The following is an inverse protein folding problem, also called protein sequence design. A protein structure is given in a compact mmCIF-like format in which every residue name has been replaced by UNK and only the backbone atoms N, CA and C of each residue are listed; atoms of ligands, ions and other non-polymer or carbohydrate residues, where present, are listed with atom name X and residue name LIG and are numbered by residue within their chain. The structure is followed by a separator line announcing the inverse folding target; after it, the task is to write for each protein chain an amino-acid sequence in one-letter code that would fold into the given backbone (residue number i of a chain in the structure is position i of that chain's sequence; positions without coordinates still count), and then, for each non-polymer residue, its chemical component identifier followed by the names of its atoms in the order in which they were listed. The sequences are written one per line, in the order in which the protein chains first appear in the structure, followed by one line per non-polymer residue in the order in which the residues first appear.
data_IF_056720747129
#
_entry.id   IF_056720747129
#
_cell.length_a   1.000
_cell.length_b   1.000
_cell.length_c   1.000
_cell.angle_alpha   90.00
_cell.angle_beta   90.00
_cell.angle_gamma   90.00
#
_symmetry.space_group_name_H-M   'P 1'
#
loop_
_entity.id
_entity.type
_entity.pdbx_description
1 polymer ?
#
# COMPACT_ATOMS: atom_id res chain seq x y z
N UNK A 1 -4.60 23.28 -12.98
CA UNK A 1 -5.44 21.97 -12.22
C UNK A 1 -6.81 22.78 -12.52
N UNK A 2 -7.26 22.29 -12.93
CA UNK A 2 -8.93 22.92 -13.86
C UNK A 2 -10.59 22.95 -12.95
N UNK A 3 -11.11 23.45 -13.27
CA UNK A 3 -12.60 23.64 -12.61
C UNK A 3 -13.20 22.40 -13.21
N UNK A 4 -14.20 22.23 -12.44
CA UNK A 4 -15.32 20.83 -12.84
C UNK A 4 -16.04 21.16 -14.37
N UNK A 5 -15.52 20.70 -15.29
CA UNK A 5 -16.59 21.16 -16.36
C UNK A 5 -17.84 20.85 -16.50
N UNK A 6 -18.59 19.95 -14.90
CA UNK A 6 -20.06 19.81 -15.04
C UNK A 6 -20.37 20.71 -13.98
N UNK A 7 -20.11 21.11 -12.72
CA UNK A 7 -20.52 22.05 -12.07
C UNK A 7 -19.83 23.56 -11.50
N UNK A 8 -18.44 24.00 -12.54
CA UNK A 8 -17.82 24.69 -12.51
C UNK A 8 -17.19 25.09 -11.02
N UNK A 9 -17.35 23.98 -9.79
CA UNK A 9 -16.56 24.75 -8.84
C UNK A 9 -16.38 22.95 -7.90
N UNK A 10 -15.35 22.76 -8.23
CA UNK A 10 -14.60 22.06 -6.56
C UNK A 10 -13.07 21.63 -7.60
N UNK A 11 -12.09 21.54 -6.88
CA UNK A 11 -10.84 21.00 -7.12
C UNK A 11 -10.88 19.70 -6.17
N UNK A 12 -11.79 19.07 -5.29
CA UNK A 12 -11.77 17.83 -4.92
C UNK A 12 -12.47 16.61 -5.59
N UNK A 13 -12.05 15.80 -6.02
CA UNK A 13 -12.92 14.50 -6.99
C UNK A 13 -11.87 13.54 -6.48
N UNK A 14 -12.55 12.43 -7.25
CA UNK A 14 -11.45 11.14 -7.13
C UNK A 14 -11.60 10.59 -8.89
N UNK A 15 -10.98 9.44 -9.16
CA UNK A 15 -11.01 8.77 -10.43
C UNK A 15 -11.70 7.52 -10.11
N UNK A 16 -12.64 7.40 -11.03
CA UNK A 16 -13.51 5.92 -11.14
C UNK A 16 -13.16 5.41 -12.26
N UNK A 17 -12.89 4.18 -12.11
CA UNK A 17 -12.30 2.87 -13.15
C UNK A 17 -10.78 1.89 -12.67
N UNK A 18 -11.39 1.15 -13.53
CA UNK A 18 -9.69 -0.22 -13.34
C UNK A 18 -8.13 0.68 -13.30
N UNK A 19 -8.17 1.86 -14.07
CA UNK A 19 -6.75 2.06 -13.82
C UNK A 19 -6.85 3.15 -14.58
N UNK A 20 -5.28 3.65 -15.39
CA UNK A 20 -4.86 4.99 -15.78
C UNK A 20 -6.10 5.39 -17.53
N UNK A 21 -6.19 4.54 -17.70
CA UNK A 21 -6.54 4.49 -19.59
C UNK A 21 -8.12 4.67 -19.28
N UNK A 22 -8.76 3.85 -18.47
CA UNK A 22 -10.02 3.14 -17.92
C UNK A 22 -10.62 4.12 -16.94
N UNK A 23 -9.77 5.26 -16.78
CA UNK A 23 -10.49 6.09 -15.62
C UNK A 23 -11.32 7.25 -15.52
N UNK A 24 -12.44 7.74 -14.95
CA UNK A 24 -12.72 9.01 -15.55
C UNK A 24 -13.10 9.66 -14.28
N UNK A 25 -13.06 10.85 -14.35
CA UNK A 25 -12.54 12.05 -12.93
C UNK A 25 -13.71 12.58 -12.37
N UNK A 26 -14.83 12.03 -11.44
CA UNK A 26 -15.37 12.76 -10.54
C UNK A 26 -15.34 14.00 -9.94
N UNK A 27 -16.08 15.17 -9.50
CA UNK A 27 -15.76 15.53 -8.33
C UNK A 27 -16.88 15.61 -7.46
N UNK A 28 -16.75 15.54 -6.31
CA UNK A 28 -17.64 15.36 -5.22
C UNK A 28 -18.84 15.89 -5.58
N UNK A 29 -19.58 16.86 -6.30
CA UNK A 29 -20.40 17.62 -6.69
C UNK A 29 -21.97 16.49 -7.35
N UNK A 30 -20.74 16.18 -8.57
CA UNK A 30 -21.08 15.32 -9.86
C UNK A 30 -21.36 13.70 -9.24
N UNK A 31 -20.31 13.44 -8.81
CA UNK A 31 -20.67 12.07 -8.14
C UNK A 31 -21.68 11.55 -8.41
N UNK A 32 -22.88 10.09 -8.56
CA UNK A 32 -24.10 9.62 -8.40
C UNK A 32 -24.14 9.63 -7.01
N UNK A 33 -25.39 8.61 -7.16
CA UNK A 33 -25.43 8.29 -5.39
C UNK A 33 -24.81 7.17 -5.52
N UNK A 34 -24.82 5.96 -6.29
CA UNK A 34 -23.80 5.02 -6.16
C UNK A 34 -22.63 5.05 -5.63
N UNK A 35 -21.88 5.82 -6.66
CA UNK A 35 -20.27 6.03 -6.58
C UNK A 35 -20.50 7.06 -5.08
N UNK A 36 -21.21 7.91 -4.44
CA UNK A 36 -20.93 8.27 -3.13
C UNK A 36 -21.12 7.28 -1.94
N UNK A 37 -22.08 5.96 -1.80
CA UNK A 37 -22.24 5.25 -1.51
C UNK A 37 -21.04 3.99 -1.50
N UNK A 38 -20.73 3.78 -2.68
CA UNK A 38 -19.14 2.66 -2.93
C UNK A 38 -18.42 3.83 -2.28
N UNK A 39 -17.56 5.08 -2.23
CA UNK A 39 -16.54 5.42 -1.28
C UNK A 39 -17.12 5.59 0.21
N UNK A 40 -18.39 5.87 0.77
CA UNK A 40 -18.68 5.87 2.35
C UNK A 40 -18.70 3.92 2.66
N UNK A 41 -18.47 3.35 1.87
CA UNK A 41 -18.14 1.63 2.00
C UNK A 41 -16.81 1.29 2.29
N UNK A 42 -16.18 2.22 1.25
CA UNK A 42 -14.74 1.54 1.19
C UNK A 42 -14.42 2.31 2.31
N UNK A 43 -14.07 3.77 2.44
CA UNK A 43 -13.70 4.90 3.80
C UNK A 43 -14.34 3.81 4.97
N UNK A 44 -15.82 3.55 5.48
CA UNK A 44 -15.79 2.40 6.18
C UNK A 44 -15.03 1.02 6.48
N UNK A 45 -15.15 0.08 5.75
CA UNK A 45 -14.09 -0.47 5.73
C UNK A 45 -12.27 -0.14 6.28
N UNK A 46 -11.90 0.68 5.63
CA UNK A 46 -10.49 1.31 5.58
C UNK A 46 -10.22 1.56 7.14
N UNK A 47 -11.56 2.05 7.52
CA UNK A 47 -10.97 1.81 8.94
C UNK A 47 -10.42 0.90 9.72
N UNK A 48 -10.78 -0.23 9.79
CA UNK A 48 -10.07 -1.35 10.06
C UNK A 48 -8.67 -1.78 9.65
N UNK A 49 -8.19 -0.92 8.66
CA UNK A 49 -6.92 -1.51 7.78
C UNK A 49 -6.02 0.29 7.46
N UNK A 50 -6.64 1.40 7.54
CA UNK A 50 -5.77 2.40 7.61
C UNK A 50 -5.50 3.28 8.42
N UNK A 51 -4.72 3.76 8.44
CA UNK A 51 -4.38 4.98 9.45
C UNK A 51 -5.69 6.52 9.33
N UNK A 52 -5.46 6.85 10.59
CA UNK A 52 -6.84 7.79 10.12
C UNK A 52 -5.68 9.21 11.17
N UNK A 53 -5.91 10.43 10.60
CA UNK A 53 -5.73 11.44 10.76
C UNK A 53 -6.78 12.64 11.08
N UNK A 54 -6.65 13.61 10.94
CA UNK A 54 -7.96 15.05 10.78
C UNK A 54 -8.74 15.04 9.94
N UNK A 55 -8.43 14.68 8.69
CA UNK A 55 -8.38 14.71 7.34
C UNK A 55 -9.18 13.87 6.80
N UNK A 56 -8.81 12.97 7.46
CA UNK A 56 -10.08 11.43 7.61
C UNK A 56 -8.83 10.04 7.32
N UNK A 57 -9.00 8.91 6.30
CA UNK A 57 -8.54 7.82 6.09
C UNK A 57 -7.23 8.23 5.48
N UNK A 58 -5.80 7.84 5.93
CA UNK A 58 -4.93 7.94 4.88
C UNK A 58 -4.62 6.92 4.05
N UNK A 59 -5.30 7.20 3.27
CA UNK A 59 -4.70 6.03 1.47
C UNK A 59 -3.35 6.32 1.05
N UNK A 60 -2.75 5.31 1.01
CA UNK A 60 -1.24 5.20 0.23
C UNK A 60 -1.81 6.07 -1.11
N UNK A 61 -0.35 7.51 -1.19
CA UNK A 61 -1.17 8.27 -2.41
C UNK A 61 -2.28 9.16 -2.46
N UNK A 62 -2.76 8.83 -1.47
CA UNK A 62 -4.02 10.59 -1.15
C UNK A 62 -4.90 10.37 -2.40
N UNK A 63 -5.34 11.30 -2.89
CA UNK A 63 -6.47 11.33 -3.78
C UNK A 63 -6.28 10.83 -5.09
N UNK A 64 -4.84 10.73 -5.47
CA UNK A 64 -4.35 9.93 -6.78
C UNK A 64 -5.19 8.37 -6.94
N UNK A 65 -5.02 7.79 -5.83
CA UNK A 65 -5.38 6.03 -5.75
C UNK A 65 -6.79 5.98 -6.56
N UNK A 66 -7.27 5.38 -7.70
CA UNK A 66 -8.53 5.13 -8.40
C UNK A 66 -9.45 4.50 -7.38
N UNK A 67 -10.64 4.80 -7.32
CA UNK A 67 -11.58 4.18 -6.49
C UNK A 67 -11.89 2.49 -6.50
N UNK A 68 -11.19 1.81 -7.69
CA UNK A 68 -10.99 0.05 -7.95
C UNK A 68 -10.21 -0.19 -7.21
N UNK A 69 -9.03 0.61 -7.25
CA UNK A 69 -7.44 0.41 -6.78
C UNK A 69 -8.13 0.50 -4.98
N UNK A 70 -8.71 1.42 -4.41
CA UNK A 70 -9.03 1.34 -3.15
C UNK A 70 -9.65 -0.46 -2.71
N UNK A 71 -10.57 -0.14 -3.31
CA UNK A 71 -11.00 -1.61 -3.08
C UNK A 71 -10.27 -3.36 -2.94
N UNK A 72 -9.24 -2.82 -4.43
CA UNK A 72 -8.24 -4.08 -4.14
C UNK A 72 -6.94 -4.12 -2.70
N UNK A 73 -6.65 -2.63 -2.83
CA UNK A 73 -5.91 -2.83 -1.81
C UNK A 73 -6.88 -3.33 -0.27
N UNK A 74 -8.24 -2.70 -0.11
CA UNK A 74 -8.80 -4.16 1.16
C UNK A 74 -8.94 -4.97 0.98
N UNK A 75 -8.98 -5.42 -0.21
CA UNK A 75 -9.39 -7.09 -0.23
C UNK A 75 -7.90 -7.90 -0.13
N UNK A 76 -6.86 -7.25 -0.60
CA UNK A 76 -5.31 -7.77 -0.81
C UNK A 76 -5.41 -7.57 1.01
N UNK A 77 -5.53 -6.55 1.79
CA UNK A 77 -5.25 -6.79 3.35
C UNK A 77 -5.96 -7.44 4.11
N UNK A 78 -6.81 -7.89 3.69
CA UNK A 78 -8.11 -8.93 3.88
C UNK A 78 -7.67 -9.66 3.94
N UNK A 79 -7.18 -10.65 2.51
CA UNK A 79 -6.07 -11.60 2.37
C UNK A 79 -5.11 -12.22 2.74
N UNK A 80 -4.00 -10.72 2.96
CA UNK A 80 -3.24 -11.28 3.92
C UNK A 80 -3.24 -10.92 5.10
N UNK A 81 -4.12 -10.62 6.29
CA UNK A 81 -4.12 -10.10 7.62
C UNK A 81 -3.37 -9.03 7.54
N UNK A 82 -3.51 -7.75 7.12
CA UNK A 82 -2.83 -7.17 7.32
C UNK A 82 -3.33 -5.62 7.43
N UNK A 83 -2.70 -4.31 8.30
CA UNK A 83 -3.15 -3.20 8.48
C UNK A 83 -2.22 -2.22 8.59
N UNK A 84 -2.23 -1.05 8.09
CA UNK A 84 -1.46 -0.10 8.02
C UNK A 84 -0.09 -0.03 9.28
N UNK A 85 1.08 -0.15 9.19
CA UNK A 85 2.12 0.28 10.21
C UNK A 85 2.78 1.45 10.02
N UNK A 86 3.28 2.05 10.52
CA UNK A 86 3.95 3.47 10.63
C UNK A 86 5.40 2.81 10.93
N UNK A 87 6.85 3.23 10.62
CA UNK A 87 7.99 3.77 10.54
C UNK A 87 8.71 4.60 10.52
N UNK A 88 9.86 5.15 12.00
CA UNK A 88 10.98 6.35 11.39
C UNK A 88 12.04 5.49 10.20
N UNK A 89 12.12 4.43 10.40
CA UNK A 89 13.22 3.65 10.05
C UNK A 89 12.93 3.94 8.23
N UNK A 90 14.01 4.70 7.76
CA UNK A 90 13.81 4.68 5.87
C UNK A 90 13.49 3.94 4.94
N UNK A 91 14.68 2.54 5.21
CA UNK A 91 14.24 1.07 4.47
C UNK A 91 13.09 -0.07 4.97
N UNK A 92 12.49 0.97 6.66
CA UNK A 92 11.59 0.16 7.38
C UNK A 92 12.72 -1.64 7.83
N UNK A 93 13.53 -2.08 6.88
CA UNK A 93 13.81 -3.49 7.41
C UNK A 93 14.12 -3.96 8.84
N UNK A 94 14.91 -2.70 9.38
CA UNK A 94 15.38 -2.71 10.63
C UNK A 94 14.06 -3.03 11.76
N UNK A 95 13.14 -2.18 11.27
CA UNK A 95 11.32 -2.19 11.78
C UNK A 95 11.22 -3.68 11.31
N UNK A 96 10.84 -4.06 10.54
CA UNK A 96 10.32 -5.40 10.16
C UNK A 96 10.80 -6.74 10.62
N UNK A 97 12.06 -6.48 10.82
CA UNK A 97 13.08 -7.84 11.17
C UNK A 97 12.80 -7.44 13.42
N UNK A 98 12.55 -6.60 13.65
CA UNK A 98 13.38 -6.57 15.09
C UNK A 98 11.80 -5.48 15.81
N UNK A 99 10.87 -5.10 15.19
CA UNK A 99 9.75 -4.49 15.51
C UNK A 99 9.76 -3.23 15.97
N UNK A 100 11.30 -2.53 16.04
CA UNK A 100 11.80 -1.39 16.37
C UNK A 100 13.18 -0.65 15.42
N UNK A 101 13.37 0.37 15.44
CA UNK A 101 14.31 0.90 14.89
C UNK A 101 14.87 2.58 14.71
N UNK A 102 16.13 2.65 15.09
CA UNK A 102 16.43 3.59 15.54
C UNK A 102 16.67 4.63 14.30
N UNK A 103 16.25 5.69 14.14
CA UNK A 103 16.88 6.42 12.33
C UNK A 103 18.03 6.18 12.08
N UNK A 104 19.44 6.60 13.13
CA UNK A 104 20.34 6.71 12.87
C UNK A 104 21.28 4.93 12.09
N UNK A 105 20.15 3.73 12.47
CA UNK A 105 20.09 2.73 11.94
C UNK A 105 19.90 2.24 10.31
N UNK A 106 19.31 2.76 9.69
CA UNK A 106 19.07 3.52 8.30
C UNK A 106 19.15 4.21 7.20
N UNK A 107 20.37 4.49 7.11
CA UNK A 107 21.01 5.39 5.97
C UNK A 107 20.62 5.17 4.40
N UNK A 108 20.77 3.66 4.62
CA UNK A 108 20.99 3.17 2.77
C UNK A 108 19.74 2.79 2.20
N UNK A 109 19.15 3.71 1.25
CA UNK A 109 17.51 2.95 0.54
C UNK A 109 18.09 2.31 -0.82
N UNK A 110 18.06 0.91 -0.99
CA UNK A 110 17.94 0.71 -2.69
C UNK A 110 17.50 1.24 -3.39
N UNK A 111 17.54 1.57 -4.93
CA UNK A 111 16.48 2.40 -5.64
C UNK A 111 15.65 1.82 -5.82
N UNK A 112 14.86 0.31 -5.24
CA UNK A 112 13.80 0.19 -5.21
C UNK A 112 12.84 0.82 -4.41
N UNK A 113 13.39 0.92 -3.33
CA UNK A 113 12.76 1.82 -2.00
C UNK A 113 11.45 3.32 -2.33
N UNK A 114 10.57 2.67 -3.38
CA UNK A 114 10.35 3.97 -3.79
C UNK A 114 8.53 3.67 -3.42
N UNK A 115 8.05 4.39 -3.21
CA UNK A 115 6.28 4.41 -2.75
C UNK A 115 6.12 3.59 -1.98
N UNK A 116 7.08 3.58 -0.76
CA UNK A 116 7.13 2.64 0.15
C UNK A 116 6.14 3.07 1.18
N UNK A 117 5.08 1.77 1.64
CA UNK A 117 4.39 1.34 2.16
C UNK A 117 4.77 0.40 3.47
N UNK A 118 4.42 0.19 4.49
CA UNK A 118 4.24 -0.59 5.72
C UNK A 118 3.12 -0.86 6.24
N UNK A 119 3.48 -1.98 7.04
CA UNK A 119 2.10 -3.05 7.08
C UNK A 119 2.82 -3.97 8.82
N UNK A 120 1.52 -4.04 9.29
CA UNK A 120 1.48 -4.64 10.59
C UNK A 120 0.70 -6.26 10.32
N UNK A 121 0.82 -7.17 10.86
CA UNK A 121 -0.45 -8.37 11.13
C UNK A 121 -1.15 -7.71 11.98
N UNK A 122 -2.67 -7.72 11.85
CA UNK A 122 -3.63 -7.72 12.12
C UNK A 122 -3.72 -8.71 13.59
N UNK A 123 -3.34 -9.84 13.33
CA UNK A 123 -3.32 -10.83 14.98
C UNK A 123 -2.53 -10.72 15.62
N UNK A 124 -1.44 -10.41 15.17
CA UNK A 124 -0.06 -10.29 16.10
C UNK A 124 0.40 -9.11 16.62
N UNK A 125 -0.21 -7.54 15.74
CA UNK A 125 0.16 -6.26 15.48
C UNK A 125 1.59 -6.18 15.53
N UNK A 126 2.17 -7.37 15.10
CA UNK A 126 3.97 -6.95 14.62
C UNK A 126 4.08 -6.68 12.98
N UNK A 127 5.24 -5.89 13.11
CA UNK A 127 5.55 -6.02 11.48
C UNK A 127 5.43 -6.78 10.97
N UNK A 128 5.05 -6.78 9.57
CA UNK A 128 4.93 -8.11 8.74
C UNK A 128 5.36 -7.71 7.28
N UNK A 129 4.88 -6.99 6.95
CA UNK A 129 4.99 -6.22 5.45
C UNK A 129 5.97 -4.66 5.27
N UNK A 130 6.88 -4.68 4.13
CA UNK A 130 7.38 -3.85 3.78
C UNK A 130 7.01 -3.60 2.10
N UNK A 131 6.26 -2.90 1.77
CA UNK A 131 5.54 -2.92 0.38
C UNK A 131 6.44 -2.08 -0.87
N UNK A 132 7.26 -1.78 -1.39
CA UNK A 132 7.47 -1.03 -2.38
C UNK A 132 6.84 -0.81 -3.88
N UNK A 133 6.70 -0.02 -4.57
CA UNK A 133 6.17 0.25 -5.72
C UNK A 133 7.31 1.08 -7.05
N UNK A 134 8.25 0.62 -7.06
CA UNK A 134 9.38 1.20 -8.01
C UNK A 134 8.72 1.17 -9.33
N UNK A 135 8.65 2.80 -10.00
CA UNK A 135 8.45 2.93 -11.52
C UNK A 135 9.45 1.99 -12.50
N UNK A 136 10.75 1.59 -11.59
CA UNK A 136 11.50 0.87 -12.80
C UNK A 136 11.46 -0.82 -12.78
N UNK A 137 11.65 -1.51 -13.51
CA UNK A 137 11.88 -2.83 -13.23
C UNK A 137 12.67 -3.04 -12.17
N UNK A 138 12.87 -4.08 -10.99
CA UNK A 138 13.85 -4.48 -9.97
C UNK A 138 14.37 -6.05 -10.70
N UNK A 139 15.81 -6.19 -10.68
CA UNK A 139 16.15 -6.83 -10.43
C UNK A 139 15.70 -8.14 -9.10
N UNK A 140 15.56 -9.30 -9.28
CA UNK A 140 15.46 -10.05 -7.90
C UNK A 140 16.37 -10.12 -7.17
N UNK A 141 17.61 -10.33 -7.63
CA UNK A 141 18.93 -10.77 -6.85
C UNK A 141 19.05 -9.39 -5.99
N UNK A 142 18.89 -8.09 -6.52
CA UNK A 142 19.25 -6.72 -6.07
C UNK A 142 18.45 -6.81 -4.45
N UNK A 143 17.12 -6.95 -4.80
CA UNK A 143 16.38 -7.63 -3.18
C UNK A 143 16.57 -8.44 -2.32
N UNK A 144 17.08 -9.87 -2.50
CA UNK A 144 17.58 -10.70 -2.18
C UNK A 144 18.87 -10.35 -1.44
N UNK A 145 20.14 -9.38 -2.41
CA UNK A 145 21.25 -8.95 -1.53
C UNK A 145 20.72 -8.11 -0.39
N UNK A 146 19.34 -7.11 -0.41
CA UNK A 146 19.22 -5.90 0.42
C UNK A 146 18.97 -6.60 1.67
N UNK A 147 18.55 -8.04 1.75
CA UNK A 147 17.74 -8.54 2.89
C UNK A 147 18.24 -9.87 3.74
N UNK A 148 19.40 -9.87 2.84
CA UNK A 148 20.58 -11.12 2.86
C UNK A 148 20.74 -11.48 4.78
N UNK A 149 21.23 -10.27 4.97
CA UNK A 149 21.18 -9.85 6.86
C UNK A 149 20.46 -10.23 7.65
N UNK A 150 19.16 -10.41 7.09
CA UNK A 150 17.75 -10.50 7.79
C UNK A 150 17.24 -12.04 7.61
N UNK A 151 17.58 -12.95 8.40
CA UNK A 151 17.12 -14.31 8.00
C UNK A 151 15.67 -14.51 8.15
N UNK A 152 14.90 -14.03 9.06
CA UNK A 152 13.30 -13.95 8.77
C UNK A 152 12.66 -13.25 7.64
N UNK A 153 13.49 -12.40 6.62
CA UNK A 153 12.66 -11.94 5.63
C UNK A 153 12.94 -12.44 4.72
N UNK A 154 11.41 -12.74 3.72
CA UNK A 154 11.60 -12.97 2.35
C UNK A 154 10.92 -11.78 1.26
N UNK A 155 11.56 -12.04 0.17
CA UNK A 155 10.77 -11.21 -0.91
C UNK A 155 10.11 -11.95 -1.94
N UNK A 156 8.82 -11.40 -2.29
CA UNK A 156 8.02 -11.35 -3.31
C UNK A 156 8.10 -9.81 -4.49
N UNK A 157 8.78 -10.45 -5.85
CA UNK A 157 8.94 -9.55 -6.74
C UNK A 157 7.75 -10.04 -7.98
N UNK A 158 7.31 -9.12 -8.57
CA UNK A 158 6.42 -9.34 -9.72
C UNK A 158 5.43 -8.13 -10.00
N UNK A 159 4.96 -8.32 -11.44
CA UNK A 159 3.89 -7.45 -11.97
C UNK A 159 2.34 -7.06 -11.32
N UNK A 160 1.91 -8.02 -10.61
CA UNK A 160 0.76 -7.94 -9.70
C UNK A 160 0.99 -6.93 -8.30
N UNK A 161 0.02 -6.30 -8.45
CA UNK A 161 0.00 -5.78 -6.75
C UNK A 161 -1.74 -4.95 -6.76
N UNK A 162 -1.67 -4.39 -5.90
CA UNK A 162 -3.37 -3.69 -5.54
C UNK A 162 -3.05 -2.55 -6.19
N UNK A 163 -2.12 -2.09 -6.15
CA UNK A 163 -2.03 -0.80 -7.25
C UNK A 163 -2.37 -0.49 -8.80
N UNK A 164 -2.35 -1.82 -9.32
CA UNK A 164 -2.47 -1.66 -11.09
C UNK A 164 -1.69 -0.66 -11.70
N UNK A 165 -1.50 0.12 -11.10
CA UNK A 165 -0.27 0.67 -12.34
C UNK A 165 0.82 0.66 -13.00
N UNK A 166 0.97 -1.04 -13.70
CA UNK A 166 2.14 -1.75 -14.11
C UNK A 166 2.94 -1.52 -13.33
N UNK A 167 3.31 -0.89 -12.32
CA UNK A 167 4.73 -0.90 -11.95
C UNK A 167 5.29 -2.37 -10.78
N UNK A 168 6.27 -2.42 -11.17
CA UNK A 168 7.46 -3.48 -10.38
C UNK A 168 6.71 -3.26 -9.22
N UNK A 169 6.18 -4.67 -8.22
CA UNK A 169 5.69 -4.62 -6.67
C UNK A 169 6.71 -5.37 -6.23
N UNK A 170 7.16 -5.11 -5.45
CA UNK A 170 8.63 -5.80 -4.11
C UNK A 170 8.03 -5.47 -2.98
N UNK A 171 7.31 -6.48 -2.51
CA UNK A 171 7.02 -7.34 -0.80
C UNK A 171 7.88 -8.24 0.19
N UNK A 172 8.32 -7.27 0.33
CA UNK A 172 9.18 -7.46 1.83
C UNK A 172 8.95 -8.25 3.01
N UNK A 173 8.87 -9.36 3.29
CA UNK A 173 7.57 -10.20 4.46
C UNK A 173 8.84 -10.06 5.56
N UNK A 174 7.92 -9.97 6.71
CA UNK A 174 8.86 -11.01 7.68
C UNK A 174 7.57 -12.02 7.98
N UNK A 175 8.62 -13.43 7.35
CA UNK A 175 7.67 -14.65 7.61
C UNK A 175 7.24 -14.69 9.12
N UNK A 176 7.96 -14.91 10.08
CA UNK A 176 7.82 -14.83 11.45
C UNK A 176 6.86 -14.66 12.02
N UNK A 177 6.41 -13.28 11.12
CA UNK A 177 5.03 -12.76 12.05
C UNK A 177 3.90 -12.48 10.82
N UNK A 178 3.80 -13.31 9.78
CA UNK A 178 2.86 -13.59 8.90
C UNK A 178 1.78 -14.66 9.73
N UNK A 179 0.55 -14.54 9.30
CA UNK A 179 -0.24 -15.31 9.93
C UNK A 179 0.25 -16.55 9.40
N UNK A 180 -0.12 -18.28 9.68
CA UNK A 180 -0.11 -19.23 9.44
C UNK A 180 -0.45 -19.47 8.12
N UNK A 181 -1.52 -18.91 8.45
CA UNK A 181 -2.56 -19.12 6.91
C UNK A 181 -2.35 -18.85 5.45
N UNK A 182 -1.27 -17.95 6.01
CA UNK A 182 -0.84 -17.03 4.82
C UNK A 182 0.38 -17.00 4.25
N UNK A 183 1.44 -18.19 4.93
CA UNK A 183 2.20 -18.55 4.66
C UNK A 183 2.23 -19.63 3.18
N UNK A 184 2.96 -19.33 2.08
CA UNK A 184 2.96 -20.59 1.35
C UNK A 184 3.63 -21.83 1.96
N UNK A 185 3.26 -23.18 1.51
CA UNK A 185 4.27 -24.41 1.80
C UNK A 185 5.62 -24.05 1.73
N UNK A 186 6.00 -24.31 2.39
CA UNK A 186 7.81 -24.22 2.70
C UNK A 186 7.77 -25.78 2.18
N UNK A 187 8.73 -25.79 1.40
CA UNK A 187 8.98 -27.09 0.38
C UNK A 187 10.49 -27.98 0.95
#
# INVERSE_FOLDING_TARGET
MYDCEGCGQSRRGLYFGSGMSESEWWCWRCQSTDQKELISSLDDRARGVLNRDADGVDWPYGPNVYVQMRADLLDWADRHDVKSGNTGCSSGLHWLDKGRCAKRDCQDRPGFYDHTTTWLSRTTGRPALVFNQPYTQVDPAEVRESISEYPNLTAEVGPESWYGAGTTSVYIWNDGNRSEAVRPPRY
#
